data_IF_956577916371
#
_entry.id   IF_956577916371
#
_cell.length_a   1.000
_cell.length_b   1.000
_cell.length_c   1.000
_cell.angle_alpha   90.00
_cell.angle_beta   90.00
_cell.angle_gamma   90.00
#
_symmetry.space_group_name_H-M   'P 1'
#
loop_
_entity.id
_entity.type
_entity.pdbx_description
1 polymer ?
#
# COMPACT_ATOMS: atom_id res chain seq x y z
N UNK A 1 1.42 -13.75 -3.56
CA UNK A 1 0.29 -12.92 -3.13
C UNK A 1 0.19 -12.44 -1.69
N UNK A 2 0.69 -11.04 -2.14
CA UNK A 2 0.62 -10.31 -0.49
C UNK A 2 -0.91 -9.60 -0.62
N UNK A 3 -2.10 -10.90 0.39
CA UNK A 3 -3.19 -10.34 0.47
C UNK A 3 -4.23 -8.94 0.90
N UNK A 4 -4.70 -8.01 0.41
CA UNK A 4 -5.47 -7.33 0.93
C UNK A 4 -6.09 -7.75 2.29
N UNK A 5 -6.14 -6.37 2.96
CA UNK A 5 -6.70 -6.86 4.09
C UNK A 5 -8.48 -6.04 4.24
N UNK A 6 -9.15 -6.66 4.79
CA UNK A 6 -10.76 -6.84 4.69
C UNK A 6 -10.76 -6.34 6.65
N UNK A 7 -11.65 -5.51 6.25
CA UNK A 7 -12.58 -5.34 7.92
C UNK A 7 -12.64 -6.57 8.21
N UNK A 8 -12.92 -6.84 9.58
CA UNK A 8 -12.31 -5.99 10.75
C UNK A 8 -11.06 -6.41 10.65
N UNK A 9 -10.30 -6.62 9.99
CA UNK A 9 -8.47 -7.09 10.78
C UNK A 9 -7.90 -5.77 11.46
N UNK A 10 -7.26 -6.22 12.42
CA UNK A 10 -6.81 -4.75 13.86
C UNK A 10 -6.01 -3.78 12.60
N UNK A 11 -4.79 -4.41 11.92
CA UNK A 11 -3.90 -3.26 11.25
C UNK A 11 -4.54 -2.56 10.17
N UNK A 12 -5.71 -2.49 9.93
CA UNK A 12 -6.29 -1.35 9.06
C UNK A 12 -6.61 -0.18 10.55
N UNK A 13 -6.52 -0.25 11.58
CA UNK A 13 -7.22 0.82 12.64
C UNK A 13 -5.55 1.17 13.07
N UNK A 14 -4.08 0.60 12.70
CA UNK A 14 -3.26 0.92 13.03
C UNK A 14 -2.52 1.85 12.19
N UNK A 15 -2.01 3.20 13.20
CA UNK A 15 -0.89 4.15 12.79
C UNK A 15 0.23 3.50 11.99
N UNK A 16 0.45 4.31 10.85
CA UNK A 16 1.29 4.07 10.18
C UNK A 16 2.89 4.76 10.21
N UNK A 17 3.74 4.12 10.34
CA UNK A 17 5.00 4.88 10.66
C UNK A 17 5.79 5.37 9.76
N UNK A 18 6.32 7.20 10.07
CA UNK A 18 6.63 7.84 9.11
C UNK A 18 8.05 6.73 8.56
N UNK A 19 8.17 7.49 7.29
CA UNK A 19 9.67 6.88 6.99
C UNK A 19 10.56 7.78 7.07
N UNK A 20 11.78 8.05 7.79
CA UNK A 20 12.66 8.76 8.10
C UNK A 20 13.88 8.72 6.29
N UNK A 21 13.93 7.95 5.83
CA UNK A 21 14.91 8.01 4.75
C UNK A 21 14.34 6.57 3.86
N UNK A 22 13.93 7.46 2.51
CA UNK A 22 13.54 6.31 1.16
C UNK A 22 14.60 5.41 0.95
N UNK A 23 14.69 4.20 0.87
CA UNK A 23 15.60 3.54 0.66
C UNK A 23 15.20 2.66 -0.62
N UNK A 24 15.91 1.40 -1.07
CA UNK A 24 15.29 0.88 -2.17
C UNK A 24 14.48 -0.31 -1.53
N UNK A 25 14.42 -0.70 -0.17
CA UNK A 25 12.82 -1.35 0.05
C UNK A 25 11.98 -0.91 0.01
N UNK A 26 11.88 0.77 0.00
CA UNK A 26 10.43 1.51 -0.06
C UNK A 26 10.15 1.74 -1.40
N UNK A 27 10.94 1.50 -2.62
CA UNK A 27 10.84 1.54 -3.84
C UNK A 27 10.24 0.16 -4.23
N UNK A 28 10.95 -0.60 -3.86
CA UNK A 28 10.30 -2.39 -4.54
C UNK A 28 9.28 -2.63 -3.33
N UNK A 29 8.62 -2.25 -2.55
CA UNK A 29 7.49 -2.03 -2.18
C UNK A 29 6.62 -1.19 -2.62
N UNK A 30 6.55 0.10 -2.94
CA UNK A 30 6.21 0.42 -3.91
C UNK A 30 5.37 0.29 -4.75
N UNK A 31 6.75 -0.24 -5.76
CA UNK A 31 6.11 -1.53 -7.15
C UNK A 31 5.62 -2.73 -6.98
N UNK A 32 5.48 -2.76 -6.27
CA UNK A 32 4.95 -4.19 -5.42
C UNK A 32 3.37 -4.02 -4.97
N UNK A 33 2.99 -2.89 -4.46
CA UNK A 33 1.78 -2.13 -4.26
C UNK A 33 1.08 -1.74 -5.53
N UNK A 34 1.79 -1.51 -5.90
CA UNK A 34 1.12 -0.83 -7.50
C UNK A 34 0.88 -2.03 -8.84
N UNK A 35 1.37 -3.20 -8.25
CA UNK A 35 0.94 -4.34 -9.08
C UNK A 35 -0.17 -5.19 -8.53
N UNK A 36 0.04 -5.13 -6.95
CA UNK A 36 -1.54 -5.74 -6.50
C UNK A 36 -2.61 -4.62 -6.81
N UNK A 37 -2.31 -3.47 -6.56
CA UNK A 37 -3.65 -2.11 -6.66
C UNK A 37 -4.19 -2.44 -8.27
N UNK A 38 -3.48 -2.46 -9.23
CA UNK A 38 -3.74 -3.00 -10.57
C UNK A 38 -4.67 -4.43 -10.86
N UNK A 39 -3.99 -5.63 -10.21
CA UNK A 39 -4.65 -6.65 -10.03
C UNK A 39 -5.72 -6.94 -9.23
N UNK A 40 -6.15 -5.83 -8.61
CA UNK A 40 -7.41 -5.96 -7.65
C UNK A 40 -8.31 -4.21 -8.29
N UNK A 41 -8.49 -4.49 -9.68
CA UNK A 41 -8.53 -3.29 -10.60
C UNK A 41 -8.78 -1.95 -9.29
N UNK A 42 -8.11 -1.44 -8.64
CA UNK A 42 -8.29 -0.34 -7.29
C UNK A 42 -7.40 0.89 -8.01
N UNK A 43 -8.14 1.88 -7.86
CA UNK A 43 -7.09 3.18 -8.23
C UNK A 43 -6.11 3.51 -7.05
N UNK A 44 -6.58 3.36 -5.86
CA UNK A 44 -5.30 3.15 -4.90
C UNK A 44 -5.22 2.52 -3.84
N UNK A 45 -3.87 2.14 -3.36
CA UNK A 45 -3.32 1.08 -2.36
C UNK A 45 -2.87 2.17 -1.30
N UNK A 46 -2.70 1.39 0.45
CA UNK A 46 -2.21 1.90 1.37
C UNK A 46 -1.09 1.20 1.58
N UNK A 47 0.15 0.86 2.34
CA UNK A 47 0.75 -0.16 3.04
C UNK A 47 -0.03 -1.00 3.73
N UNK A 48 -0.77 -0.15 4.80
CA UNK A 48 -1.14 -0.72 5.82
C UNK A 48 -2.74 -2.06 5.14
N UNK A 49 -3.26 -1.60 3.90
CA UNK A 49 -4.08 -2.65 3.55
C UNK A 49 -3.27 -4.03 2.64
N UNK A 50 -2.05 -4.18 2.75
CA UNK A 50 -1.48 -5.19 2.81
C UNK A 50 -0.98 -5.79 4.13
N UNK A 51 -0.50 -5.06 5.20
CA UNK A 51 -0.45 -5.59 6.42
C UNK A 51 1.03 -4.87 6.92
N UNK A 52 1.22 -3.84 6.28
CA UNK A 52 2.67 -2.78 6.31
C UNK A 52 2.47 -1.50 6.94
N UNK A 53 3.02 -1.56 7.95
CA UNK A 53 2.54 -0.42 8.35
C UNK A 53 3.90 1.04 8.15
N UNK A 54 3.71 1.50 6.86
CA UNK A 54 4.49 2.25 6.87
C UNK A 54 3.87 3.43 6.05
N UNK A 55 3.85 4.55 6.01
CA UNK A 55 3.46 5.96 5.58
C UNK A 55 3.65 5.63 3.62
N UNK A 56 3.16 4.84 2.96
CA UNK A 56 3.48 4.51 1.56
C UNK A 56 2.06 4.45 1.20
N UNK A 57 1.49 5.19 0.08
CA UNK A 57 0.23 5.11 -0.92
C UNK A 57 0.91 4.96 -2.49
N UNK A 58 -0.13 3.99 -2.89
CA UNK A 58 -0.09 3.99 -4.64
C UNK A 58 -1.48 4.63 -4.72
N UNK A 59 -1.32 5.46 -6.29
CA UNK A 59 -2.55 6.29 -6.12
C UNK A 59 -2.73 6.50 -8.03
N UNK A 60 -3.47 5.96 -8.80
CA UNK A 60 -3.65 6.07 -10.20
C UNK A 60 -4.66 6.67 -10.49
N UNK A 61 -4.91 8.05 -10.95
CA UNK A 61 -5.57 8.90 -11.81
C UNK A 61 -5.45 8.67 -13.26
N UNK A 62 -6.68 8.56 -13.58
CA UNK A 62 -6.61 8.33 -15.48
C UNK A 62 -6.95 9.66 -15.48
N UNK A 63 -6.07 10.59 -16.57
CA UNK A 63 -7.16 11.94 -16.81
C UNK A 63 -7.59 11.47 -18.34
N UNK A 64 -8.20 12.09 -18.33
CA UNK A 64 -8.97 12.35 -20.11
C UNK A 64 -8.59 12.31 -21.15
#
# INVERSE_FOLDING_TARGET
MDKILFVPHPKLRQQAKTIIKVTQSEIDLSKKMLDVMLSAPGVGLAANQIGILKKIVTVRIHDE
#
